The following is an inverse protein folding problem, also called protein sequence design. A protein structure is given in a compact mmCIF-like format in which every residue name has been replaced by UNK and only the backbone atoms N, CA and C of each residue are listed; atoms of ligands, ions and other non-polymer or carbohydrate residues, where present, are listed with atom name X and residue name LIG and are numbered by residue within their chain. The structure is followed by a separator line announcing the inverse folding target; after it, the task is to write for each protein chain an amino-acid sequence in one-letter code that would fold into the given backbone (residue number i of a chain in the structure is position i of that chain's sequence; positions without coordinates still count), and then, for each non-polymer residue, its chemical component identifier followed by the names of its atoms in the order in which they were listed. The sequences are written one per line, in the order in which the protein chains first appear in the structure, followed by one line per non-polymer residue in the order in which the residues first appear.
data_IF_295553330460
#
_entry.id   IF_295553330460
#
_cell.length_a   1.000
_cell.length_b   1.000
_cell.length_c   1.000
_cell.angle_alpha   90.00
_cell.angle_beta   90.00
_cell.angle_gamma   90.00
#
_symmetry.space_group_name_H-M   'P 1'
#
loop_
_entity.id
_entity.type
_entity.pdbx_description
1 polymer ?
#
# COMPACT_ATOMS: atom_id res chain seq x y z
N UNK A 1 -19.64 -9.14 -23.83
CA UNK A 1 -19.10 -9.56 -25.17
C UNK A 1 -19.88 -9.81 -26.42
N UNK A 2 -19.10 -9.78 -27.35
CA UNK A 2 -19.57 -10.06 -29.08
C UNK A 2 -18.28 -10.62 -29.19
N UNK A 3 -19.17 -12.15 -30.06
CA UNK A 3 -18.80 -13.21 -31.20
C UNK A 3 -18.88 -12.03 -32.37
N UNK A 4 -17.79 -12.09 -32.64
CA UNK A 4 -17.98 -10.99 -34.07
C UNK A 4 -17.56 -11.97 -35.58
N UNK A 5 -18.27 -12.03 -36.23
CA UNK A 5 -18.22 -12.85 -37.71
C UNK A 5 -19.03 -12.05 -38.89
N UNK A 6 -18.82 -12.30 -40.01
CA UNK A 6 -19.63 -11.86 -41.24
C UNK A 6 -21.49 -12.17 -40.99
N UNK A 7 -21.55 -13.22 -40.31
CA UNK A 7 -23.29 -13.76 -39.67
C UNK A 7 -23.72 -12.49 -38.65
N UNK A 8 -22.59 -12.50 -37.73
CA UNK A 8 -23.37 -11.07 -36.96
C UNK A 8 -23.83 -9.88 -37.88
N UNK A 9 -22.37 -9.47 -38.46
CA UNK A 9 -22.72 -8.23 -39.26
C UNK A 9 -23.76 -8.14 -39.87
N UNK A 10 -24.51 -9.62 -40.23
CA UNK A 10 -25.41 -9.04 -41.78
C UNK A 10 -26.69 -9.36 -40.76
N UNK A 11 -27.06 -9.82 -39.53
CA UNK A 11 -28.30 -9.88 -38.52
C UNK A 11 -28.19 -8.39 -37.99
N UNK A 12 -29.22 -8.02 -38.64
CA UNK A 12 -30.18 -6.75 -38.10
C UNK A 12 -30.00 -6.82 -36.66
N UNK A 13 -30.47 -8.20 -35.99
CA UNK A 13 -30.66 -7.91 -34.99
C UNK A 13 -30.07 -7.78 -33.74
N UNK A 14 -28.82 -8.15 -34.38
CA UNK A 14 -27.48 -8.20 -33.78
C UNK A 14 -26.83 -6.58 -33.84
N UNK A 15 -27.03 -5.59 -34.75
CA UNK A 15 -26.76 -4.22 -35.09
C UNK A 15 -28.20 -3.66 -33.67
N UNK A 16 -29.20 -3.59 -34.13
CA UNK A 16 -30.28 -3.49 -33.00
C UNK A 16 -29.79 -3.32 -31.93
N UNK A 17 -29.31 -4.44 -31.46
CA UNK A 17 -28.93 -4.67 -29.18
C UNK A 17 -27.85 -4.17 -29.07
N UNK A 18 -26.52 -3.75 -30.68
CA UNK A 18 -25.53 -2.94 -29.78
C UNK A 18 -25.91 -1.43 -29.90
N UNK A 19 -26.61 -1.01 -30.71
CA UNK A 19 -27.42 0.34 -30.53
C UNK A 19 -28.11 0.69 -29.27
N UNK A 20 -28.93 -0.27 -28.73
CA UNK A 20 -29.33 -0.36 -27.51
C UNK A 20 -28.78 -0.21 -26.43
N UNK A 21 -27.44 -0.98 -26.52
CA UNK A 21 -26.24 -0.82 -25.12
C UNK A 21 -25.88 0.14 -25.27
N UNK A 22 -25.42 0.65 -26.31
CA UNK A 22 -24.85 2.22 -26.58
C UNK A 22 -25.74 3.34 -26.09
N UNK A 23 -27.26 3.07 -26.42
CA UNK A 23 -27.81 4.06 -26.10
C UNK A 23 -28.06 3.99 -24.48
N UNK A 24 -27.87 3.24 -23.36
CA UNK A 24 -27.89 2.44 -21.87
C UNK A 24 -26.31 2.96 -21.78
N UNK A 25 -25.60 3.36 -22.36
CA UNK A 25 -23.62 3.18 -21.66
C UNK A 25 -23.05 4.12 -22.63
N UNK A 26 -22.82 5.09 -21.92
CA UNK A 26 -21.97 6.31 -22.71
C UNK A 26 -20.44 6.07 -22.92
N UNK A 27 -19.88 5.00 -22.24
CA UNK A 27 -18.55 4.09 -22.02
C UNK A 27 -18.97 2.97 -22.10
N UNK A 28 -18.22 2.66 -23.36
CA UNK A 28 -18.03 1.14 -24.06
C UNK A 28 -16.87 1.05 -24.13
N UNK A 29 -15.65 0.91 -24.08
CA UNK A 29 -14.27 0.87 -24.54
C UNK A 29 -13.93 -0.02 -23.33
N UNK A 30 -15.00 -0.29 -22.07
CA UNK A 30 -14.45 -0.78 -20.30
C UNK A 30 -15.59 -2.05 -20.53
N UNK A 31 -16.58 -2.04 -21.42
CA UNK A 31 -17.94 -2.73 -21.18
C UNK A 31 -18.38 -3.89 -22.21
N UNK A 32 -17.43 -3.53 -23.31
CA UNK A 32 -17.47 -4.65 -24.73
C UNK A 32 -16.54 -5.42 -25.15
N UNK A 33 -16.26 -6.53 -24.96
CA UNK A 33 -15.27 -7.12 -25.79
C UNK A 33 -15.89 -8.19 -26.89
N UNK A 34 -14.83 -7.50 -27.64
CA UNK A 34 -15.12 -8.35 -28.97
C UNK A 34 -14.35 -9.09 -29.61
N UNK A 35 -14.92 -10.73 -29.97
CA UNK A 35 -14.17 -11.86 -29.93
C UNK A 35 -13.88 -12.17 -31.85
N UNK A 36 -13.27 -11.82 -32.00
CA UNK A 36 -13.30 -11.37 -34.01
C UNK A 36 -13.26 -13.66 -34.35
N UNK A 37 -14.26 -14.09 -34.69
CA UNK A 37 -14.23 -15.41 -35.54
C UNK A 37 -13.01 -15.29 -36.51
N UNK A 38 -13.50 -14.27 -37.53
CA UNK A 38 -13.21 -14.69 -38.56
C UNK A 38 -11.86 -12.94 -39.12
N UNK A 39 -11.60 -13.44 -39.82
CA UNK A 39 -10.78 -11.78 -40.30
C UNK A 39 -12.04 -10.96 -41.24
N UNK A 40 -12.06 -9.66 -40.88
CA UNK A 40 -13.18 -8.68 -41.49
C UNK A 40 -11.82 -7.36 -41.39
N UNK A 41 -12.39 -6.83 -42.82
CA UNK A 41 -11.43 -5.78 -42.26
C UNK A 41 -11.92 -4.20 -42.12
N UNK A 42 -10.90 -3.42 -41.26
CA UNK A 42 -11.36 -2.46 -40.51
C UNK A 42 -12.38 -1.36 -41.13
N UNK A 43 -11.94 -1.34 -42.45
CA UNK A 43 -13.28 -0.53 -43.01
C UNK A 43 -14.55 -1.15 -43.18
N UNK A 44 -14.71 -2.11 -42.82
CA UNK A 44 -15.70 -2.70 -42.98
C UNK A 44 -16.38 -3.22 -41.72
N UNK A 45 -15.87 -3.02 -40.76
CA UNK A 45 -16.24 -2.85 -38.84
C UNK A 45 -16.98 -1.84 -38.84
N UNK A 46 -18.18 -1.78 -38.09
CA UNK A 46 -19.02 -0.98 -37.31
C UNK A 46 -17.54 0.59 -36.97
N UNK A 47 -18.21 1.81 -36.71
CA UNK A 47 -17.20 2.46 -36.27
C UNK A 47 -17.02 2.47 -34.99
N UNK A 48 -18.29 2.08 -34.38
CA UNK A 48 -18.00 1.91 -32.69
C UNK A 48 -17.50 0.49 -32.51
N UNK A 49 -17.20 -0.39 -33.03
CA UNK A 49 -16.08 -1.71 -32.80
C UNK A 49 -14.39 -1.57 -33.00
N UNK A 50 -14.24 0.06 -33.77
CA UNK A 50 -13.22 0.06 -34.08
C UNK A 50 -12.20 0.36 -32.81
N UNK A 51 -13.04 1.14 -31.54
CA UNK A 51 -12.12 1.14 -31.12
C UNK A 51 -12.31 0.77 -29.52
N UNK A 52 -12.48 -0.91 -29.77
CA UNK A 52 -13.23 -1.64 -28.74
C UNK A 52 -12.08 -3.09 -28.40
N UNK A 53 -11.51 -3.12 -27.63
CA UNK A 53 -11.10 -3.91 -27.40
C UNK A 53 -11.38 -5.50 -28.06
N UNK A 54 -10.71 -5.48 -29.03
CA UNK A 54 -10.76 -7.06 -30.17
C UNK A 54 -10.11 -8.11 -29.56
N UNK A 55 -10.60 -8.88 -29.70
CA UNK A 55 -9.67 -10.51 -29.59
C UNK A 55 -9.87 -11.30 -30.75
N UNK A 56 -8.41 -10.92 -31.88
CA UNK A 56 -8.77 -11.93 -33.11
C UNK A 56 -8.81 -13.70 -32.38
N UNK A 57 -9.50 -14.59 -33.21
CA UNK A 57 -9.01 -15.88 -32.82
C UNK A 57 -9.12 -16.46 -34.10
N UNK A 58 -8.75 -16.05 -34.79
CA UNK A 58 -8.07 -16.53 -36.65
C UNK A 58 -5.92 -15.88 -36.44
N UNK A 59 -6.15 -16.77 -37.06
CA UNK A 59 -4.58 -16.05 -37.60
C UNK A 59 -4.33 -16.58 -39.10
N UNK A 60 -3.67 -15.95 -39.54
CA UNK A 60 -2.95 -15.66 -40.92
C UNK A 60 -2.25 -16.93 -40.88
N UNK A 61 -2.26 -18.02 -41.89
CA UNK A 61 -0.89 -18.88 -41.84
C UNK A 61 0.22 -18.38 -42.88
N UNK A 62 1.05 -19.28 -42.82
CA UNK A 62 2.47 -18.79 -44.17
C UNK A 62 2.13 -18.86 -45.50
N UNK A 63 0.86 -19.16 -45.49
CA UNK A 63 0.23 -19.36 -46.86
C UNK A 63 -0.72 -18.33 -47.36
N UNK A 64 -1.16 -17.26 -46.41
CA UNK A 64 -1.74 -16.19 -46.30
C UNK A 64 -3.13 -16.90 -46.17
N UNK A 65 -3.13 -17.30 -45.68
CA UNK A 65 -4.84 -18.37 -45.26
C UNK A 65 -5.22 -18.33 -44.22
N UNK A 66 -6.07 -17.43 -43.84
CA UNK A 66 -7.07 -17.48 -42.11
C UNK A 66 -7.44 -18.73 -41.87
N UNK A 67 -7.15 -18.77 -40.74
CA UNK A 67 -7.77 -20.09 -40.37
C UNK A 67 -8.60 -19.68 -38.70
N UNK A 68 -9.66 -19.80 -38.36
CA UNK A 68 -10.12 -19.88 -37.06
C UNK A 68 -9.50 -20.75 -36.06
N UNK A 69 -9.10 -20.36 -34.53
CA UNK A 69 -8.66 -20.53 -33.89
C UNK A 69 -9.74 -21.81 -32.67
N UNK A 70 -9.46 -22.73 -32.14
CA UNK A 70 -10.03 -23.66 -31.52
C UNK A 70 -11.62 -24.47 -32.65
N UNK A 71 -11.41 -24.36 -34.11
CA UNK A 71 -12.69 -24.79 -34.39
C UNK A 71 -12.07 -25.70 -35.11
N UNK A 72 -12.77 -27.35 -35.01
CA UNK A 72 -14.23 -26.92 -34.24
C UNK A 72 -13.91 -27.45 -33.03
N UNK A 73 -13.31 -28.24 -32.48
CA UNK A 73 -12.53 -28.58 -31.03
C UNK A 73 -11.14 -27.89 -30.83
N UNK A 74 -11.13 -27.23 -29.78
CA UNK A 74 -9.34 -27.00 -29.76
C UNK A 74 -8.85 -28.42 -29.00
N UNK A 75 -7.71 -28.47 -29.78
CA UNK A 75 -6.41 -29.22 -28.91
C UNK A 75 -5.67 -29.01 -28.46
N UNK A 76 -5.01 -29.93 -26.85
CA UNK A 76 -3.95 -29.81 -26.42
C UNK A 76 -2.73 -28.41 -26.76
N UNK A 77 -2.67 -29.01 -28.30
CA UNK A 77 -1.48 -28.57 -28.70
C UNK A 77 -1.79 -27.14 -29.81
N UNK A 78 -2.97 -26.33 -29.31
CA UNK A 78 -3.50 -25.34 -29.66
C UNK A 78 -3.29 -23.63 -28.86
N UNK A 79 -1.85 -23.91 -28.88
CA UNK A 79 -1.48 -23.03 -28.26
C UNK A 79 -2.20 -21.55 -28.14
N UNK A 80 -1.76 -21.01 -29.76
CA UNK A 80 -2.23 -19.84 -30.23
C UNK A 80 -3.66 -19.55 -29.30
N UNK A 81 -4.50 -20.54 -29.67
CA UNK A 81 -6.42 -20.54 -29.03
C UNK A 81 -5.85 -20.62 -27.44
N UNK A 82 -5.12 -20.97 -26.68
CA UNK A 82 -5.28 -20.91 -25.35
C UNK A 82 -4.77 -19.98 -24.62
N UNK A 83 -3.15 -19.31 -25.39
CA UNK A 83 -3.17 -17.81 -25.06
C UNK A 83 -4.18 -16.90 -25.08
N UNK A 84 -4.78 -16.68 -26.59
CA UNK A 84 -5.87 -15.56 -26.40
C UNK A 84 -7.00 -16.00 -25.62
N UNK A 85 -7.28 -17.39 -25.33
CA UNK A 85 -8.38 -17.48 -23.69
C UNK A 85 -8.13 -16.86 -22.84
N UNK A 86 -6.64 -16.69 -22.55
CA UNK A 86 -5.78 -16.15 -21.33
C UNK A 86 -6.05 -15.20 -21.13
N UNK A 87 -5.71 -14.51 -22.62
CA UNK A 87 -5.63 -12.55 -22.43
C UNK A 87 -6.97 -12.21 -21.98
N UNK A 88 -8.37 -12.68 -23.11
CA UNK A 88 -9.99 -12.23 -22.88
C UNK A 88 -9.99 -12.78 -21.23
N UNK A 89 -9.90 -13.88 -20.81
CA UNK A 89 -10.22 -14.08 -19.51
C UNK A 89 -9.71 -13.15 -18.82
N UNK A 90 -8.25 -12.54 -18.70
CA UNK A 90 -7.47 -11.91 -17.50
C UNK A 90 -8.54 -10.25 -17.89
N UNK A 91 -8.95 -9.83 -18.89
CA UNK A 91 -9.12 -8.52 -19.70
C UNK A 91 -10.77 -8.54 -18.84
N UNK A 92 -11.38 -9.55 -18.99
CA UNK A 92 -12.66 -9.57 -18.40
C UNK A 92 -12.45 -9.53 -16.63
N UNK A 93 -11.98 -10.69 -16.42
CA UNK A 93 -11.56 -10.55 -15.06
C UNK A 93 -11.16 -9.25 -14.44
N UNK A 94 -10.14 -8.26 -14.43
CA UNK A 94 -9.69 -6.88 -14.69
C UNK A 94 -10.74 -6.12 -14.25
N UNK A 95 -11.42 -6.12 -16.23
CA UNK A 95 -12.24 -5.24 -16.40
C UNK A 95 -14.22 -4.88 -15.12
N UNK A 96 -13.94 -6.21 -14.63
CA UNK A 96 -15.31 -6.96 -13.90
C UNK A 96 -15.00 -6.52 -12.42
N UNK A 97 -13.52 -6.74 -11.96
CA UNK A 97 -12.76 -6.21 -10.44
C UNK A 97 -13.02 -4.43 -10.62
N UNK A 98 -12.25 -4.03 -11.58
CA UNK A 98 -12.89 -2.05 -11.85
C UNK A 98 -14.50 -1.94 -11.53
N UNK A 99 -15.11 -2.50 -12.44
CA UNK A 99 -16.87 -2.59 -12.63
C UNK A 99 -17.67 -2.75 -11.15
N UNK A 100 -16.45 -3.43 -10.10
CA UNK A 100 -17.30 -3.61 -8.92
C UNK A 100 -16.59 -2.67 -7.85
N UNK A 101 -14.97 -2.24 -8.14
CA UNK A 101 -14.98 -1.18 -7.49
C UNK A 101 -15.42 0.61 -7.80
N UNK A 102 -16.22 0.21 -9.35
CA UNK A 102 -16.65 1.47 -9.53
C UNK A 102 -18.12 2.13 -9.15
N UNK A 103 -18.64 1.00 -8.34
CA UNK A 103 -19.47 1.33 -7.03
C UNK A 103 -19.35 2.14 -5.78
N UNK A 104 -17.94 2.71 -6.02
CA UNK A 104 -17.35 3.66 -4.60
C UNK A 104 -17.42 4.88 -5.18
N UNK A 105 -17.89 6.13 -4.16
CA UNK A 105 -18.23 7.86 -4.14
C UNK A 105 -16.71 8.00 -4.69
N UNK A 106 -17.22 9.09 -4.85
CA UNK A 106 -16.46 10.57 -5.38
C UNK A 106 -14.94 10.15 -4.93
N UNK A 107 -14.05 9.96 -5.29
CA UNK A 107 -12.40 9.55 -4.86
C UNK A 107 -11.75 10.84 -4.45
N UNK A 108 -11.57 11.08 -3.25
CA UNK A 108 -10.59 11.92 -2.52
C UNK A 108 -9.26 12.03 -3.32
N UNK A 109 -8.50 13.20 -3.96
CA UNK A 109 -7.47 13.22 -4.45
C UNK A 109 -6.23 12.29 -4.18
N UNK A 110 -5.17 11.39 -4.61
CA UNK A 110 -4.53 10.68 -4.90
C UNK A 110 -3.36 11.23 -3.79
N UNK A 111 -2.93 10.69 -2.69
CA UNK A 111 -1.97 11.37 -1.94
C UNK A 111 -0.31 11.57 -2.41
N UNK A 112 -0.23 10.43 -3.42
CA UNK A 112 1.01 10.48 -4.08
C UNK A 112 0.63 9.71 -5.61
N UNK A 113 1.49 9.81 -6.50
CA UNK A 113 1.85 9.25 -8.20
C UNK A 113 2.75 8.58 -8.18
N UNK A 114 2.85 7.16 -8.89
CA UNK A 114 4.23 6.78 -8.60
C UNK A 114 4.01 6.42 -10.05
N UNK A 115 5.29 6.26 -11.03
CA UNK A 115 5.06 5.63 -12.01
C UNK A 115 5.58 4.45 -12.02
N UNK A 116 4.79 3.23 -12.29
CA UNK A 116 4.79 1.71 -12.31
C UNK A 116 5.24 1.09 -13.52
N UNK A 117 6.18 0.44 -13.96
CA UNK A 117 7.06 0.48 -15.60
C UNK A 117 6.42 -0.54 -16.25
N UNK A 118 6.01 -0.45 -17.38
CA UNK A 118 5.42 -1.88 -18.17
C UNK A 118 6.00 -3.27 -18.10
N UNK A 119 5.49 -3.90 -17.89
CA UNK A 119 6.55 -5.26 -17.42
C UNK A 119 6.42 -6.51 -18.87
N UNK A 120 6.91 -7.17 -18.92
CA UNK A 120 6.35 -8.28 -19.68
C UNK A 120 5.52 -9.76 -18.78
N UNK A 121 5.24 -10.57 -19.84
CA UNK A 121 4.21 -11.65 -19.50
C UNK A 121 4.53 -12.26 -17.85
N UNK A 122 6.31 -12.64 -17.81
CA UNK A 122 6.14 -13.42 -16.53
C UNK A 122 5.93 -12.13 -15.20
N UNK A 123 5.97 -11.11 -15.02
CA UNK A 123 6.08 -9.93 -14.21
C UNK A 123 4.28 -9.82 -14.14
N UNK A 124 4.10 -9.81 -14.87
CA UNK A 124 1.95 -9.38 -15.26
C UNK A 124 1.69 -9.33 -13.94
N UNK A 125 1.23 -10.47 -13.52
CA UNK A 125 0.74 -10.83 -12.18
C UNK A 125 1.17 -9.61 -11.18
N UNK A 126 2.50 -9.44 -10.97
CA UNK A 126 3.08 -8.73 -9.91
C UNK A 126 3.26 -7.28 -10.52
N UNK A 127 2.97 -6.83 -11.19
CA UNK A 127 2.53 -5.48 -11.43
C UNK A 127 1.32 -5.10 -11.19
N UNK A 128 0.27 -6.16 -11.40
CA UNK A 128 -1.36 -6.17 -10.98
C UNK A 128 -1.26 -6.10 -9.90
N UNK A 129 -0.81 -6.92 -9.43
CA UNK A 129 -1.07 -7.21 -7.30
C UNK A 129 0.04 -5.61 -6.88
N UNK A 130 1.12 -5.19 -7.36
CA UNK A 130 1.79 -3.90 -6.50
C UNK A 130 0.85 -2.45 -7.15
N UNK A 131 -0.02 -2.62 -8.34
CA UNK A 131 -0.19 -1.58 -8.32
C UNK A 131 -1.60 -1.37 -7.79
N UNK A 132 -2.64 -2.67 -7.72
CA UNK A 132 -4.03 -3.14 -6.77
C UNK A 132 -3.66 -2.54 -5.22
N UNK A 133 -2.30 -2.65 -4.75
CA UNK A 133 -2.27 -2.52 -3.33
C UNK A 133 -1.66 -1.40 -2.95
N UNK A 134 -0.77 -0.76 -3.81
CA UNK A 134 -0.66 1.37 -3.78
C UNK A 134 -2.33 1.85 -3.97
N UNK A 135 -2.74 1.26 -5.09
CA UNK A 135 -4.18 1.75 -5.15
C UNK A 135 -4.81 2.04 -3.86
N UNK A 136 -5.05 0.68 -2.36
CA UNK A 136 -5.55 0.39 -1.40
C UNK A 136 -4.76 1.75 -0.23
N UNK A 137 -3.71 2.30 -0.80
CA UNK A 137 -3.35 3.17 0.25
C UNK A 137 -3.09 4.70 -0.01
N UNK A 138 -3.92 4.61 -1.24
CA UNK A 138 -3.95 6.24 -2.15
C UNK A 138 -3.13 6.43 -2.36
N UNK A 139 -2.17 5.62 -3.15
CA UNK A 139 -1.13 6.12 -4.26
C UNK A 139 -1.64 5.66 -5.37
N UNK A 140 -1.72 6.79 -6.87
CA UNK A 140 -1.82 6.39 -8.05
C UNK A 140 -0.37 5.89 -8.68
N UNK A 141 -1.43 4.71 -9.87
CA UNK A 141 0.19 4.41 -10.16
C UNK A 141 0.19 4.46 -12.07
N UNK A 142 0.92 4.96 -12.62
CA UNK A 142 1.32 5.90 -14.20
C UNK A 142 2.08 4.80 -14.62
N UNK A 143 2.13 4.00 -15.98
CA UNK A 143 0.76 4.00 -17.03
C UNK A 143 -0.30 3.42 -15.85
N UNK A 144 -1.47 2.95 -15.43
CA UNK A 144 -2.78 1.99 -15.56
C UNK A 144 -2.44 0.71 -15.86
N UNK A 145 -2.53 1.05 -17.38
CA UNK A 145 -2.24 -0.59 -18.30
C UNK A 145 -1.22 -0.49 -18.54
N UNK A 146 -1.12 -2.12 -18.32
CA UNK A 146 0.75 -2.26 -18.70
C UNK A 146 0.87 -2.43 -20.44
N UNK A 147 0.99 -1.37 -21.18
CA UNK A 147 1.23 -1.40 -22.25
C UNK A 147 2.31 -0.28 -22.41
N UNK A 148 2.97 -0.28 -23.67
CA UNK A 148 3.75 0.80 -24.22
C UNK A 148 3.74 2.40 -23.97
N UNK A 149 4.48 2.90 -23.48
CA UNK A 149 4.02 4.19 -22.82
C UNK A 149 4.77 5.14 -24.06
N UNK A 150 3.82 5.45 -24.85
CA UNK A 150 4.64 5.98 -26.12
C UNK A 150 4.80 8.20 -25.28
N UNK A 151 4.04 8.26 -23.87
CA UNK A 151 4.57 9.22 -23.15
C UNK A 151 5.09 9.33 -22.14
N UNK A 152 6.13 8.23 -21.82
CA UNK A 152 7.17 8.24 -20.47
C UNK A 152 7.45 9.46 -19.97
N UNK A 153 7.59 10.33 -20.54
CA UNK A 153 8.30 11.89 -20.50
C UNK A 153 7.46 12.62 -19.57
N UNK A 154 6.11 12.39 -20.05
CA UNK A 154 4.98 13.64 -19.41
C UNK A 154 3.97 12.49 -18.45
N UNK A 155 4.23 11.33 -18.28
CA UNK A 155 3.72 10.77 -17.63
C UNK A 155 4.45 10.19 -16.34
N UNK A 156 5.98 10.16 -16.43
CA UNK A 156 7.01 10.37 -15.58
C UNK A 156 7.16 11.86 -15.18
N UNK A 157 7.07 12.89 -15.55
CA UNK A 157 6.89 14.55 -14.97
C UNK A 157 5.72 14.02 -13.37
N UNK A 158 4.71 13.74 -13.82
CA UNK A 158 3.31 13.39 -12.77
C UNK A 158 3.86 12.69 -11.71
N UNK A 159 4.55 11.74 -11.56
CA UNK A 159 5.08 10.97 -10.63
C UNK A 159 6.76 11.29 -9.78
N UNK A 160 6.06 10.96 -8.76
CA UNK A 160 7.02 11.18 -7.27
C UNK A 160 8.42 10.73 -7.89
N UNK A 161 8.39 8.82 -8.15
CA UNK A 161 9.19 8.07 -8.12
C UNK A 161 9.38 7.28 -9.47
N UNK A 162 9.77 6.38 -9.81
CA UNK A 162 9.76 5.84 -10.60
C UNK A 162 10.04 4.06 -9.74
N UNK A 163 9.24 3.06 -10.43
CA UNK A 163 8.97 1.73 -10.21
C UNK A 163 9.30 1.09 -11.35
N UNK A 164 10.08 0.19 -11.23
CA UNK A 164 10.55 -1.05 -12.58
C UNK A 164 10.37 -2.45 -11.81
N UNK A 165 9.81 -3.18 -12.43
CA UNK A 165 9.88 -4.94 -12.21
C UNK A 165 10.75 -5.75 -12.90
N UNK A 166 11.80 -6.14 -12.41
CA UNK A 166 13.44 -6.80 -13.69
C UNK A 166 12.99 -8.59 -13.11
N UNK A 167 13.08 -9.07 -14.48
CA UNK A 167 13.11 -9.93 -14.37
C UNK A 167 14.81 -11.11 -15.73
N UNK A 168 14.75 -12.46 -15.72
CA UNK A 168 15.83 -12.68 -16.17
C UNK A 168 15.03 -12.28 -17.68
N UNK A 169 13.99 -12.25 -18.51
CA UNK A 169 13.64 -11.72 -19.52
C UNK A 169 13.89 -10.78 -20.32
N UNK A 170 15.00 -11.02 -21.29
CA UNK A 170 15.59 -9.38 -22.38
C UNK A 170 13.81 -9.20 -23.08
N UNK A 171 13.77 -8.14 -23.17
CA UNK A 171 12.43 -8.19 -24.31
C UNK A 171 13.40 -7.09 -24.65
N UNK A 172 13.90 -7.39 -25.93
CA UNK A 172 14.65 -6.23 -26.74
C UNK A 172 15.33 -5.14 -25.87
N UNK A 173 16.05 -5.07 -24.84
CA UNK A 173 16.46 -4.11 -24.15
C UNK A 173 15.57 -3.00 -23.60
N UNK A 174 13.74 -3.05 -23.91
CA UNK A 174 13.18 -2.30 -22.94
C UNK A 174 12.94 -1.92 -21.24
N UNK A 175 13.73 -2.98 -20.58
CA UNK A 175 13.87 -2.44 -19.40
C UNK A 175 15.19 -1.52 -18.79
N UNK A 176 16.58 -1.64 -20.08
CA UNK A 176 17.31 -0.92 -20.14
C UNK A 176 16.82 0.37 -20.59
N UNK A 177 15.95 0.78 -21.14
CA UNK A 177 15.66 1.98 -22.00
C UNK A 177 14.76 2.55 -21.17
N UNK A 178 13.88 1.93 -20.43
CA UNK A 178 13.15 2.24 -19.34
C UNK A 178 13.74 3.05 -18.36
N UNK A 179 14.87 2.00 -17.79
CA UNK A 179 15.74 2.58 -16.22
C UNK A 179 16.59 4.01 -17.15
N UNK A 180 17.28 4.18 -18.42
CA UNK A 180 17.76 5.13 -18.59
C UNK A 180 16.72 6.11 -18.26
N UNK A 181 15.40 6.05 -19.14
CA UNK A 181 14.52 7.22 -18.97
C UNK A 181 14.61 7.61 -17.77
N UNK A 182 14.51 7.18 -16.77
CA UNK A 182 14.16 7.57 -15.70
C UNK A 182 15.39 7.93 -14.71
N UNK A 183 16.57 7.36 -15.24
CA UNK A 183 17.71 8.52 -15.00
C UNK A 183 17.75 9.81 -14.99
N UNK A 184 17.52 9.80 -16.83
CA UNK A 184 17.68 11.67 -17.67
C UNK A 184 16.70 12.18 -16.84
N UNK A 185 15.41 11.65 -16.25
CA UNK A 185 14.54 12.50 -15.50
C UNK A 185 14.91 12.78 -14.27
N UNK A 186 15.91 12.41 -13.78
CA UNK A 186 16.41 12.20 -12.41
C UNK A 186 15.59 12.24 -11.21
N UNK A 187 14.65 11.32 -11.32
CA UNK A 187 13.73 10.80 -10.86
C UNK A 187 14.00 9.53 -9.42
N UNK A 188 13.69 9.66 -8.29
CA UNK A 188 14.25 8.41 -7.41
C UNK A 188 13.61 7.23 -8.40
N UNK A 189 14.37 6.02 -8.28
CA UNK A 189 14.44 4.95 -9.13
C UNK A 189 13.99 3.89 -7.78
N UNK A 190 13.10 2.57 -7.95
CA UNK A 190 12.82 1.75 -6.92
C UNK A 190 12.95 0.59 -7.89
N UNK A 191 13.87 -0.20 -8.20
CA UNK A 191 13.48 -1.58 -9.27
C UNK A 191 13.46 -2.75 -8.12
N UNK A 192 13.00 -3.92 -8.56
CA UNK A 192 12.59 -5.10 -7.64
C UNK A 192 13.09 -6.34 -8.59
N UNK A 193 13.47 -7.16 -8.16
CA UNK A 193 14.16 -9.13 -8.64
C UNK A 193 13.43 -10.07 -7.80
N UNK A 194 12.99 -10.50 -7.84
CA UNK A 194 12.92 -11.84 -7.36
C UNK A 194 14.39 -12.69 -6.83
N UNK A 195 14.45 -12.55 -5.04
CA UNK A 195 15.49 -13.29 -4.59
C UNK A 195 16.15 -14.59 -4.83
N UNK A 196 15.29 -15.08 -5.81
CA UNK A 196 15.42 -16.57 -6.16
C UNK A 196 15.73 -16.52 -7.54
N UNK A 197 15.90 -15.64 -8.63
CA UNK A 197 15.97 -15.05 -9.93
C UNK A 197 17.59 -15.82 -10.40
N UNK A 198 17.19 -16.93 -11.34
CA UNK A 198 18.30 -17.14 -12.13
C UNK A 198 19.19 -16.50 -13.01
N UNK A 199 19.80 -15.22 -12.61
CA UNK A 199 20.42 -14.36 -13.53
C UNK A 199 22.12 -14.59 -13.73
N UNK A 200 22.79 -15.67 -13.06
CA UNK A 200 23.94 -16.11 -13.18
C UNK A 200 24.63 -16.66 -14.72
N UNK A 201 23.59 -17.53 -15.26
CA UNK A 201 23.99 -18.35 -16.30
C UNK A 201 24.10 -16.86 -17.65
N UNK A 202 25.03 -17.71 -18.38
CA UNK A 202 24.94 -16.92 -20.11
C UNK A 202 23.70 -17.12 -20.83
N UNK A 203 22.44 -17.03 -20.23
CA UNK A 203 21.50 -17.25 -20.69
C UNK A 203 20.87 -15.32 -20.68
N UNK A 204 20.71 -14.84 -19.96
CA UNK A 204 20.93 -13.62 -19.24
C UNK A 204 21.89 -12.38 -20.31
N UNK A 205 21.54 -11.60 -21.35
CA UNK A 205 22.13 -11.05 -21.66
C UNK A 205 23.03 -9.77 -20.69
N UNK A 206 24.55 -9.69 -20.92
CA UNK A 206 25.42 -8.58 -19.78
C UNK A 206 24.52 -7.28 -19.55
N UNK A 207 23.82 -6.71 -20.56
CA UNK A 207 23.08 -5.58 -19.99
C UNK A 207 22.44 -5.64 -19.65
N UNK A 208 21.43 -6.67 -19.67
CA UNK A 208 20.27 -7.13 -18.42
C UNK A 208 20.97 -7.06 -17.13
N UNK A 209 22.15 -8.22 -17.18
CA UNK A 209 22.72 -8.56 -16.00
C UNK A 209 23.28 -8.03 -15.36
N UNK A 210 23.80 -6.12 -15.38
CA UNK A 210 24.28 -4.98 -14.86
C UNK A 210 23.19 -4.80 -14.32
N UNK A 211 21.72 -4.19 -15.54
CA UNK A 211 20.89 -3.89 -14.92
C UNK A 211 20.28 -4.36 -13.46
N UNK A 212 20.42 -5.75 -12.98
CA UNK A 212 19.94 -6.41 -12.05
C UNK A 212 20.81 -6.64 -10.90
N UNK A 213 21.89 -6.51 -11.33
CA UNK A 213 23.25 -5.95 -10.14
C UNK A 213 23.30 -4.28 -9.72
N UNK A 214 22.37 -3.52 -10.74
CA UNK A 214 22.54 -2.65 -10.40
C UNK A 214 21.98 -1.59 -8.73
N UNK A 215 22.58 -0.65 -8.19
CA UNK A 215 22.40 -0.27 -6.72
C UNK A 215 21.04 0.05 -6.43
N UNK A 216 20.51 0.45 -7.69
CA UNK A 216 18.49 0.45 -7.35
C UNK A 216 17.73 -0.75 -7.57
N UNK A 217 18.26 -1.84 -6.97
CA UNK A 217 17.81 -3.15 -7.53
C UNK A 217 17.55 -3.34 -6.07
N UNK A 218 16.63 -4.22 -5.46
CA UNK A 218 15.92 -4.44 -4.70
C UNK A 218 15.60 -5.54 -4.95
N UNK A 219 16.17 -7.20 -4.02
CA UNK A 219 16.34 -8.53 -3.86
C UNK A 219 14.72 -8.74 -2.70
N UNK A 220 14.04 -8.80 -2.63
CA UNK A 220 13.20 -9.08 -2.08
C UNK A 220 12.22 -9.80 -1.88
N UNK A 221 11.13 -10.36 -1.41
CA UNK A 221 9.57 -10.65 -1.50
C UNK A 221 8.72 -9.75 -2.34
N UNK A 222 7.90 -9.91 -3.17
CA UNK A 222 7.40 -8.62 -3.49
C UNK A 222 6.06 -7.65 -2.91
N UNK A 223 5.90 -8.91 -1.57
CA UNK A 223 5.32 -7.73 -0.43
C UNK A 223 5.98 -6.48 0.21
N UNK A 224 7.47 -7.19 0.77
CA UNK A 224 8.17 -6.26 1.12
C UNK A 224 8.78 -5.34 0.48
N UNK A 225 8.83 -5.49 -1.17
CA UNK A 225 8.91 -4.63 -2.07
C UNK A 225 7.61 -3.27 -2.14
N UNK A 226 6.37 -3.96 -2.40
CA UNK A 226 5.54 -3.12 -2.11
C UNK A 226 5.41 -1.79 -0.55
N UNK A 227 5.61 -2.87 0.74
CA UNK A 227 6.19 -1.66 1.63
C UNK A 227 7.01 -1.09 1.47
N UNK A 228 8.11 -0.91 1.00
CA UNK A 228 9.39 -0.37 0.74
C UNK A 228 9.25 0.86 -0.12
N UNK A 229 7.88 0.76 -1.63
CA UNK A 229 7.78 1.21 -2.77
C UNK A 229 6.84 2.39 -1.67
N UNK A 230 5.75 1.87 -0.96
CA UNK A 230 4.81 2.66 -0.10
C UNK A 230 5.49 3.86 0.91
N UNK A 231 6.46 2.81 1.58
CA UNK A 231 7.44 4.01 2.75
C UNK A 231 8.36 4.80 1.98
N UNK A 232 8.22 4.82 0.48
CA UNK A 232 9.22 5.77 -0.41
C UNK A 232 8.82 7.37 -1.03
N UNK A 233 7.39 6.58 -1.09
CA UNK A 233 6.45 7.44 -1.77
C UNK A 233 5.38 8.23 -1.17
N UNK A 234 4.80 7.62 -0.17
CA UNK A 234 4.42 8.61 0.74
C UNK A 234 5.13 9.30 1.60
N UNK A 235 5.08 10.32 2.03
CA UNK A 235 5.36 11.07 2.38
C UNK A 235 6.00 10.24 4.21
N UNK A 236 6.95 10.24 3.99
CA UNK A 236 7.86 9.75 5.28
C UNK A 236 6.63 10.86 6.39
N UNK A 237 5.89 9.87 7.34
CA UNK A 237 5.36 11.06 8.43
C UNK A 237 6.56 11.48 9.10
N UNK A 238 6.78 13.24 8.25
CA UNK A 238 7.97 14.02 9.10
C UNK A 238 7.77 13.33 10.42
N UNK A 239 9.36 13.18 10.98
CA UNK A 239 9.50 13.35 12.26
C UNK A 239 9.12 14.85 12.40
N UNK A 240 7.77 14.91 13.54
CA UNK A 240 7.41 16.14 13.55
C UNK A 240 8.30 17.19 14.15
N UNK A 241 9.23 17.34 13.48
CA UNK A 241 10.29 18.58 13.59
C UNK A 241 9.76 19.97 12.97
N UNK A 242 9.33 20.54 13.61
CA UNK A 242 9.67 22.19 13.50
C UNK A 242 8.35 22.39 12.79
N UNK A 243 7.76 23.11 12.95
CA UNK A 243 6.76 24.56 13.99
C UNK A 243 6.14 24.02 15.24
N UNK A 244 6.47 23.35 16.01
CA UNK A 244 5.98 23.86 17.59
C UNK A 244 7.09 24.73 18.13
N UNK A 245 6.85 25.53 18.53
CA UNK A 245 8.07 26.85 19.13
C UNK A 245 8.72 25.92 19.89
N UNK A 246 9.79 26.13 19.83
CA UNK A 246 11.04 25.90 20.65
C UNK A 246 11.04 26.55 22.13
N UNK A 247 9.88 26.19 22.73
CA UNK A 247 9.87 26.80 24.15
C UNK A 247 10.95 26.33 24.77
N UNK A 248 11.73 26.70 25.33
CA UNK A 248 12.56 26.28 26.52
C UNK A 248 12.27 24.77 27.03
N UNK A 249 12.94 23.52 27.09
CA UNK A 249 12.76 22.77 28.09
C UNK A 249 11.22 22.07 28.52
N UNK A 250 10.34 21.58 28.07
CA UNK A 250 9.54 20.64 28.68
C UNK A 250 9.52 19.17 27.98
N UNK A 251 9.69 18.50 29.22
CA UNK A 251 9.90 16.88 29.17
C UNK A 251 8.44 16.27 29.13
N UNK A 252 8.84 15.20 27.95
CA UNK A 252 8.03 14.24 27.47
C UNK A 252 7.11 13.21 28.75
N UNK A 253 5.69 13.69 28.82
CA UNK A 253 5.19 12.72 29.53
C UNK A 253 3.98 11.60 28.74
N UNK A 254 4.74 10.39 29.27
CA UNK A 254 3.89 9.26 29.28
C UNK A 254 2.59 8.81 30.20
N UNK A 255 1.67 9.33 29.28
CA UNK A 255 0.32 8.97 30.88
C UNK A 255 0.09 7.71 30.37
N UNK A 256 -0.04 6.16 31.33
CA UNK A 256 0.13 5.00 31.16
C UNK A 256 -1.37 4.95 32.34
N UNK A 257 -2.75 4.44 31.75
CA UNK A 257 -3.70 3.34 32.93
C UNK A 257 -4.02 2.32 32.05
N UNK A 258 -5.15 1.48 32.58
CA UNK A 258 -5.15 0.27 31.89
C UNK A 258 -7.11 0.66 31.46
N UNK A 259 -7.56 -0.13 30.63
CA UNK A 259 -8.35 0.43 29.35
C UNK A 259 -9.41 0.99 30.40
N UNK A 260 -9.74 0.13 31.30
CA UNK A 260 -10.93 0.54 32.42
C UNK A 260 -10.47 2.37 32.55
N UNK A 261 -9.59 2.34 33.38
CA UNK A 261 -8.75 3.83 33.55
C UNK A 261 -8.49 4.66 32.64
N UNK A 262 -8.81 4.59 31.59
CA UNK A 262 -8.10 5.32 30.09
C UNK A 262 -9.01 6.75 30.32
N UNK A 263 -10.43 7.16 30.72
CA UNK A 263 -10.86 8.02 30.40
C UNK A 263 -10.35 9.41 31.12
N UNK A 264 -9.68 8.67 32.51
CA UNK A 264 -8.78 9.36 33.47
C UNK A 264 -7.21 10.22 32.77
N UNK A 265 -7.39 8.78 32.39
CA UNK A 265 -5.20 8.91 31.59
C UNK A 265 -5.64 10.25 30.72
N UNK A 266 -6.88 10.34 29.94
CA UNK A 266 -7.24 11.07 28.69
C UNK A 266 -7.78 12.59 29.16
N UNK A 267 -7.93 13.19 30.89
CA UNK A 267 -8.50 14.12 31.41
C UNK A 267 -7.06 14.84 31.79
N UNK A 268 -5.95 13.53 32.29
CA UNK A 268 -4.76 14.31 33.13
C UNK A 268 -3.79 14.81 32.02
N UNK A 269 -3.75 13.97 30.65
CA UNK A 269 -3.01 14.46 29.70
C UNK A 269 -3.89 15.47 28.83
N UNK A 270 -4.71 15.91 29.06
CA UNK A 270 -5.27 17.44 28.32
C UNK A 270 -4.90 18.36 29.09
N UNK A 271 -5.37 17.93 30.46
CA UNK A 271 -4.92 18.73 31.50
C UNK A 271 -3.10 19.27 31.45
N UNK A 272 -2.39 18.13 31.35
CA UNK A 272 -1.11 19.01 31.76
C UNK A 272 0.03 18.90 29.63
N UNK A 273 -1.52 19.26 28.62
CA UNK A 273 -1.33 19.71 27.67
C UNK A 273 -1.60 20.74 27.57
N UNK A 274 -2.47 21.28 28.15
CA UNK A 274 -3.14 23.17 28.59
C UNK A 274 -1.75 23.47 29.45
N UNK A 275 -0.99 22.31 30.29
CA UNK A 275 0.08 23.30 31.07
C UNK A 275 1.34 23.54 30.37
N UNK A 276 1.18 22.90 28.80
CA UNK A 276 3.07 23.21 28.05
C UNK A 276 3.40 21.49 28.21
N UNK A 277 2.76 20.61 29.26
CA UNK A 277 3.64 19.35 28.66
C UNK A 277 3.40 18.71 27.58
N UNK A 278 4.39 18.18 26.59
CA UNK A 278 4.67 16.94 25.95
C UNK A 278 3.84 15.64 26.12
N UNK A 279 2.65 15.45 25.97
CA UNK A 279 2.30 14.14 26.61
C UNK A 279 1.71 12.98 25.81
N UNK A 280 2.05 11.50 26.09
CA UNK A 280 1.70 10.31 25.23
C UNK A 280 0.63 9.31 25.80
N UNK A 281 -0.62 9.12 25.05
CA UNK A 281 -1.45 8.14 26.13
C UNK A 281 -1.15 6.84 24.86
N UNK A 282 -1.53 5.77 25.61
CA UNK A 282 -1.55 4.37 25.18
C UNK A 282 -2.75 4.47 23.88
N UNK A 283 -2.86 3.86 23.20
CA UNK A 283 -3.73 3.58 22.17
C UNK A 283 -4.59 1.97 22.44
N UNK A 284 -5.58 1.98 22.44
CA UNK A 284 -6.55 0.74 23.42
C UNK A 284 -7.50 0.47 21.94
N UNK A 285 -7.46 0.89 20.66
CA UNK A 285 -8.15 0.79 19.54
C UNK A 285 -7.50 -0.41 18.52
N UNK A 286 -7.98 -1.23 18.44
CA UNK A 286 -7.77 -1.85 16.67
C UNK A 286 -6.98 -3.20 17.11
N UNK A 287 -6.34 -3.90 16.40
CA UNK A 287 -5.82 -4.59 16.21
C UNK A 287 -4.47 -4.79 17.70
N UNK A 288 -4.34 -6.11 18.23
CA UNK A 288 -3.44 -6.40 19.68
C UNK A 288 -2.08 -5.81 19.06
N UNK A 289 -1.57 -6.14 18.13
CA UNK A 289 0.06 -6.00 17.80
C UNK A 289 0.04 -4.26 17.53
N UNK A 290 -0.82 -3.46 17.58
CA UNK A 290 -0.92 -1.65 17.14
C UNK A 290 -1.16 -1.63 18.60
N UNK A 291 -2.25 -1.98 19.42
CA UNK A 291 -1.98 -1.68 21.37
C UNK A 291 -0.83 -1.66 22.16
N UNK A 292 0.13 -2.88 21.56
CA UNK A 292 1.18 -3.18 21.74
C UNK A 292 1.96 -2.38 21.62
N UNK A 293 2.46 -2.28 19.97
CA UNK A 293 3.50 -1.07 19.72
C UNK A 293 3.43 0.70 19.81
N UNK A 294 1.48 0.70 20.87
CA UNK A 294 1.67 1.94 21.02
C UNK A 294 2.09 2.65 22.42
N UNK A 295 2.26 1.22 23.39
CA UNK A 295 2.14 1.10 24.72
C UNK A 295 3.87 1.36 24.84
N UNK A 296 4.56 0.22 23.77
CA UNK A 296 6.28 0.00 23.93
C UNK A 296 7.15 1.58 23.21
N UNK A 297 6.25 2.35 22.35
CA UNK A 297 6.83 3.58 22.09
C UNK A 297 6.99 4.26 23.27
N UNK A 298 5.70 4.48 23.43
CA UNK A 298 5.53 5.38 25.29
C UNK A 298 6.80 5.19 26.17
N UNK A 299 6.94 4.09 26.43
CA UNK A 299 7.96 3.56 27.02
C UNK A 299 9.42 4.00 26.93
N UNK A 300 9.49 3.75 25.68
CA UNK A 300 11.02 3.86 24.71
C UNK A 300 11.14 5.33 24.63
N UNK A 301 10.24 6.70 24.92
CA UNK A 301 10.49 8.01 24.35
C UNK A 301 10.29 8.95 25.44
N UNK A 302 9.24 8.44 26.39
CA UNK A 302 8.89 9.24 27.89
C UNK A 302 10.57 9.76 28.63
N UNK A 303 10.59 10.82 29.02
CA UNK A 303 11.34 11.16 30.02
C UNK A 303 10.58 11.24 31.61
N UNK A 304 9.21 10.95 31.65
CA UNK A 304 8.77 10.55 32.66
C UNK A 304 7.44 9.63 32.24
N UNK A 305 7.22 8.87 33.75
CA UNK A 305 5.97 7.94 32.94
C UNK A 305 5.18 7.79 33.98
N UNK A 306 3.77 8.43 34.15
CA UNK A 306 2.94 8.92 35.08
C UNK A 306 2.08 7.45 34.99
N UNK A 307 2.15 6.63 35.49
CA UNK A 307 0.62 5.42 35.62
C UNK A 307 -0.11 5.94 37.04
N UNK A 308 -1.57 5.70 36.06
CA UNK A 308 -2.94 5.71 36.46
C UNK A 308 -3.29 4.57 37.22
N UNK A 309 -3.78 4.45 38.32
CA UNK A 309 -3.89 3.03 39.24
C UNK A 309 -5.63 3.55 39.94
N UNK A 310 -6.44 2.85 39.34
CA UNK A 310 -7.49 3.15 40.33
C UNK A 310 -8.38 2.10 40.13
N UNK A 311 -8.95 1.67 39.25
CA UNK A 311 -10.11 0.41 38.99
C UNK A 311 -9.25 -0.74 38.07
N UNK A 312 -8.15 -1.04 37.67
CA UNK A 312 -7.53 -2.18 37.24
C UNK A 312 -7.04 -2.87 38.43
N UNK A 313 -7.39 -4.13 37.85
CA UNK A 313 -6.27 -5.08 38.96
C UNK A 313 -4.61 -4.86 39.03
N UNK A 314 -4.38 -5.12 40.42
CA UNK A 314 -3.06 -4.98 40.38
C UNK A 314 -1.87 -5.97 39.66
N UNK A 315 -2.62 -7.16 39.14
CA UNK A 315 -1.92 -8.02 38.02
C UNK A 315 -1.58 -7.01 36.93
N UNK A 316 -2.41 -6.57 36.37
CA UNK A 316 -2.38 -5.89 35.46
C UNK A 316 -1.53 -4.77 35.10
N UNK A 317 -1.24 -4.01 36.35
CA UNK A 317 -0.59 -2.55 36.34
C UNK A 317 0.98 -3.05 36.89
N UNK A 318 1.32 -4.50 37.72
CA UNK A 318 2.28 -4.66 37.48
C UNK A 318 2.81 -5.78 35.92
N UNK A 319 2.15 -6.28 35.27
CA UNK A 319 2.37 -6.60 34.52
C UNK A 319 2.93 -5.34 33.11
N UNK A 320 2.43 -4.46 33.06
CA UNK A 320 2.50 -2.76 32.67
C UNK A 320 3.90 -2.67 33.12
N UNK A 321 4.74 -2.69 34.59
CA UNK A 321 4.98 -1.97 35.10
C UNK A 321 6.76 -3.11 34.60
N UNK A 322 6.25 -4.74 34.23
CA UNK A 322 7.54 -5.38 33.82
C UNK A 322 7.86 -5.13 32.41
N UNK A 323 7.02 -4.96 31.89
CA UNK A 323 7.06 -4.50 30.29
C UNK A 323 7.71 -2.94 30.19
N UNK A 324 7.35 -1.97 30.70
CA UNK A 324 7.67 -0.27 31.47
C UNK A 324 9.87 -0.70 31.81
N UNK A 325 9.89 -1.63 32.15
CA UNK A 325 11.02 -1.65 32.82
C UNK A 325 12.32 -2.65 32.06
N UNK A 326 11.45 -3.68 31.04
CA UNK A 326 11.92 -4.32 30.03
C UNK A 326 12.49 -3.26 28.95
N UNK A 327 11.46 -2.01 29.02
CA UNK A 327 12.15 -0.94 27.75
C UNK A 327 12.87 -0.36 28.43
N UNK A 328 12.89 -0.06 29.50
CA UNK A 328 13.74 0.92 30.33
C UNK A 328 14.69 0.77 29.84
N UNK A 329 15.10 -0.51 30.35
CA UNK A 329 16.39 -0.95 30.45
C UNK A 329 17.77 -1.05 29.41
N UNK A 330 16.98 -0.49 28.31
CA UNK A 330 17.72 -0.91 27.04
C UNK A 330 17.65 1.14 26.30
N UNK A 331 17.27 1.76 27.22
CA UNK A 331 17.63 3.04 27.19
C UNK A 331 18.59 3.66 28.57
N UNK A 332 19.85 4.51 27.24
CA UNK A 332 20.62 5.28 27.65
C UNK A 332 20.05 6.30 29.00
N UNK A 333 19.08 6.88 29.05
CA UNK A 333 18.44 7.85 30.14
C UNK A 333 16.95 7.03 30.81
N UNK A 334 17.10 6.97 32.01
CA UNK A 334 15.66 6.31 32.50
C UNK A 334 15.11 7.53 32.66
N UNK A 335 13.76 7.31 32.38
CA UNK A 335 12.66 7.84 32.84
C UNK A 335 12.14 8.19 34.53
N UNK A 336 11.95 9.34 34.71
CA UNK A 336 11.36 9.01 36.07
C UNK A 336 10.13 8.11 36.18
N UNK A 337 9.74 7.79 37.46
CA UNK A 337 8.69 6.86 37.20
C UNK A 337 7.60 6.74 37.82
N UNK A 338 6.28 7.72 38.12
CA UNK A 338 5.55 8.03 39.50
C UNK A 338 4.38 7.47 38.97
N UNK A 339 3.86 7.25 39.68
CA UNK A 339 2.25 6.51 39.96
C UNK A 339 1.43 6.64 40.90
N UNK A 340 0.08 7.67 40.75
CA UNK A 340 -1.10 7.59 41.25
C UNK A 340 -1.55 6.96 41.42
N UNK A 341 -2.07 6.20 42.59
CA UNK A 341 -3.27 4.77 42.95
C UNK A 341 -3.89 6.03 43.70
N UNK A 342 -5.38 5.18 43.68
CA UNK A 342 -6.68 5.16 45.01
C UNK A 342 -6.27 5.05 45.97
N UNK A 343 -6.70 5.34 46.93
CA UNK A 343 -6.70 5.27 48.47
C UNK A 343 -6.97 3.93 48.70
N UNK A 344 -8.27 3.53 48.27
CA UNK A 344 -8.70 1.90 48.43
C UNK A 344 -7.57 0.93 47.30
N UNK A 345 -7.07 0.95 46.71
CA UNK A 345 -6.16 0.66 45.41
C UNK A 345 -5.00 -0.93 46.33
N UNK A 346 -5.31 -1.68 45.88
CA UNK A 346 -4.70 -2.92 46.42
C UNK A 346 -2.97 -2.53 45.63
N UNK A 347 -1.63 -3.16 46.89
CA UNK A 347 -0.34 -2.84 46.89
C UNK A 347 0.40 -3.44 45.35
N UNK A 348 1.07 -2.73 44.58
CA UNK A 348 1.98 -2.98 44.19
C UNK A 348 2.69 -4.39 43.93
N UNK A 349 3.15 -5.61 43.48
CA UNK A 349 3.73 -6.12 44.02
C UNK A 349 5.39 -5.95 43.02
N UNK A 350 5.30 -5.01 42.22
CA UNK A 350 6.73 -4.51 41.50
C UNK A 350 7.48 -3.52 41.87
N UNK A 351 8.18 -3.30 42.35
CA UNK A 351 8.97 -1.90 42.32
C UNK A 351 10.25 -1.68 42.00
N UNK A 352 10.26 -0.65 41.33
CA UNK A 352 11.20 -0.06 40.13
C UNK A 352 12.42 0.94 40.73
N UNK A 353 13.74 1.19 40.18
CA UNK A 353 14.85 1.43 40.92
C UNK A 353 14.52 3.41 40.65
N UNK A 354 13.73 4.38 40.91
CA UNK A 354 12.89 5.70 41.13
C UNK A 354 11.67 5.62 41.01
N UNK A 355 11.21 4.49 41.26
CA UNK A 355 9.92 4.94 40.99
C UNK A 355 9.09 5.19 42.38
N UNK A 356 8.06 6.60 42.23
CA UNK A 356 7.33 7.14 43.59
C UNK A 356 6.35 6.67 43.41
N UNK A 357 5.29 6.99 44.50
CA UNK A 357 3.95 6.50 44.53
C UNK A 357 3.55 7.51 44.98
N UNK A 358 2.40 7.49 45.14
CA UNK A 358 1.35 9.06 45.67
C UNK A 358 -0.08 8.03 45.40
N UNK A 359 -1.08 8.47 46.51
CA UNK A 359 -1.81 8.03 47.22
C UNK A 359 -2.84 9.22 46.86
N UNK A 360 -3.76 9.29 45.57
CA UNK A 360 -5.01 10.46 45.15
C UNK A 360 -6.10 10.14 46.23
N UNK A 361 -6.49 11.33 46.29
CA UNK A 361 -7.98 11.80 47.44
C UNK A 361 -9.30 11.20 46.62
N UNK A 362 -10.01 11.88 46.74
CA UNK A 362 -11.66 11.62 45.77
C UNK A 362 -11.45 12.53 44.86
N UNK A 363 -10.51 13.82 44.52
CA UNK A 363 -10.85 14.08 43.39
C UNK A 363 -9.16 13.68 42.78
N UNK A 364 -9.35 12.70 42.59
CA UNK A 364 -7.80 12.17 41.84
C UNK A 364 -7.70 12.50 40.49
N UNK A 365 -7.72 13.24 39.90
CA UNK A 365 -7.25 13.82 38.32
C UNK A 365 -6.44 14.92 38.80
N UNK A 366 -7.07 15.90 39.59
CA UNK A 366 -6.79 17.24 40.11
C UNK A 366 -5.63 16.73 41.31
N UNK A 367 -5.72 15.99 42.05
CA UNK A 367 -4.64 15.73 43.31
C UNK A 367 -3.52 15.11 42.53
N UNK A 368 -3.85 13.98 41.55
CA UNK A 368 -2.62 13.64 40.38
C UNK A 368 -1.81 14.56 39.57
N UNK A 369 -2.46 15.88 39.43
CA UNK A 369 -1.55 16.89 38.50
C UNK A 369 -0.75 17.94 39.65
N UNK A 370 -1.85 17.74 40.55
CA UNK A 370 -0.83 18.90 41.67
C UNK A 370 0.28 18.46 42.04
N UNK A 371 0.55 16.83 42.72
CA UNK A 371 1.76 16.27 42.85
C UNK A 371 2.86 16.12 41.83
N UNK A 372 1.89 16.09 40.43
CA UNK A 372 3.01 15.67 39.20
C UNK A 372 3.75 17.03 39.14
N UNK A 373 3.18 18.35 39.05
CA UNK A 373 3.66 19.49 38.93
C UNK A 373 4.50 19.96 39.88
N UNK A 374 4.28 19.38 41.35
CA UNK A 374 5.57 19.80 42.23
C UNK A 374 6.35 18.52 42.48
N UNK A 375 6.59 17.57 41.60
CA UNK A 375 7.77 17.15 41.64
C UNK A 375 8.66 17.33 40.36
N UNK A 376 7.87 17.90 39.37
CA UNK A 376 8.80 17.89 38.07
C UNK A 376 9.40 19.23 37.98
N UNK A 377 8.62 20.45 38.74
CA UNK A 377 9.57 21.38 39.41
C UNK A 377 10.40 21.74 40.09
N UNK A 378 10.33 20.51 41.11
CA UNK A 378 11.11 20.48 41.94
C UNK A 378 12.71 20.08 41.33
#
# INVERSE_FOLDING_TARGET
MILFSTGWMASPWCQKELELFQSSHPDLSKRIFVVELERVAMADKPVIMQDLLNYPFWRVTDKDRVRQLGFPVPQATDTDYFERLVDLSYDIAATLKTLQTSTAQPAEPPKATVYVAPVDYPLYSHRSNLISELKQFGIAALPAANAHDLNIDANLAQCSHFVQLLDAHYTMGIPCNQHFTAEVAKKPILQWRDPKLDYAGGHVPEEQRRLLEGKTVIAAPLADFIRMVREAVLPKPKPVDEETPKVNGEKMVFVHAAQEDYARADCVANTLCDKGFSVVLPVYQGKPERIRSSIERGYQRCDVLLMLYQQASPDVVDDFLYDAQAAIVRRESKPRILICQDAEAESLSVRLPGMRTWVCNSEFDEHCLEQFLAEVEA
#
